data_IF_273262213823
#
_entry.id   IF_273262213823
#
_cell.length_a   1.000
_cell.length_b   1.000
_cell.length_c   1.000
_cell.angle_alpha   90.00
_cell.angle_beta   90.00
_cell.angle_gamma   90.00
#
_symmetry.space_group_name_H-M   'P 1'
#
loop_
_entity.id
_entity.type
_entity.pdbx_description
1 polymer ?
#
# COMPACT_ATOMS: atom_id res chain seq x y z
N UNK A 1 -16.87 25.62 -8.78
CA UNK A 1 -16.81 25.29 -10.14
C UNK A 1 -15.75 26.26 -10.73
N UNK A 2 -14.10 26.40 -10.29
CA UNK A 2 -13.19 27.54 -11.16
C UNK A 2 -12.53 27.12 -12.13
N UNK A 3 -12.79 26.03 -12.80
CA UNK A 3 -12.48 25.67 -14.26
C UNK A 3 -13.47 25.04 -14.95
N UNK A 4 -14.29 25.32 -15.72
CA UNK A 4 -15.45 25.29 -16.51
C UNK A 4 -15.29 24.01 -17.77
N UNK A 5 -13.92 24.66 -18.31
CA UNK A 5 -13.68 23.47 -19.44
C UNK A 5 -12.27 22.50 -19.18
N UNK A 6 -11.72 22.58 -18.12
CA UNK A 6 -11.16 21.39 -17.55
C UNK A 6 -11.71 19.72 -17.25
N UNK A 7 -11.22 18.91 -17.74
CA UNK A 7 -11.57 17.62 -17.20
C UNK A 7 -10.55 16.79 -16.66
N UNK A 8 -11.12 16.62 -15.57
CA UNK A 8 -9.83 16.03 -14.13
C UNK A 8 -10.21 14.67 -14.65
N UNK A 9 -8.92 13.75 -14.06
CA UNK A 9 -8.98 12.31 -13.65
C UNK A 9 -8.01 12.35 -12.62
N UNK A 10 -8.61 11.11 -11.67
CA UNK A 10 -7.66 10.59 -10.41
C UNK A 10 -6.63 9.67 -11.06
N UNK A 11 -5.55 9.59 -11.49
CA UNK A 11 -4.46 8.48 -11.30
C UNK A 11 -3.71 7.82 -10.24
N UNK A 12 -4.33 6.85 -9.92
CA UNK A 12 -3.32 6.56 -8.83
C UNK A 12 -1.96 6.05 -8.79
N UNK A 13 -1.03 5.74 -8.58
CA UNK A 13 0.14 5.35 -8.47
C UNK A 13 0.20 3.97 -7.74
N UNK A 14 1.00 2.73 -7.53
CA UNK A 14 0.97 1.99 -6.65
C UNK A 14 2.60 1.49 -6.86
N UNK A 15 3.38 2.35 -6.76
CA UNK A 15 5.24 2.35 -7.44
C UNK A 15 5.78 2.47 -5.59
N UNK A 16 6.83 1.16 -5.67
CA UNK A 16 8.03 1.70 -4.57
C UNK A 16 8.70 2.64 -4.85
N UNK A 17 8.95 3.18 -4.10
CA UNK A 17 9.53 4.88 -3.61
C UNK A 17 11.50 4.39 -4.29
N UNK A 18 11.50 3.17 -3.63
CA UNK A 18 12.97 2.21 -3.47
C UNK A 18 13.39 2.12 -5.25
N UNK A 19 12.32 1.83 -6.10
CA UNK A 19 12.36 0.94 -7.52
C UNK A 19 11.26 2.01 -8.16
N UNK A 20 11.36 3.00 -8.11
CA UNK A 20 9.99 4.03 -8.84
C UNK A 20 10.03 4.05 -10.31
N UNK A 21 11.35 3.88 -10.65
CA UNK A 21 11.26 3.54 -12.36
C UNK A 21 11.20 2.46 -13.14
N UNK A 22 11.68 1.40 -11.68
CA UNK A 22 11.49 0.34 -12.35
C UNK A 22 10.39 -0.49 -12.49
N UNK A 23 9.52 -0.20 -11.09
CA UNK A 23 8.03 -0.58 -11.10
C UNK A 23 7.58 0.16 -12.53
N UNK A 24 7.33 1.58 -12.46
CA UNK A 24 6.83 2.22 -13.45
C UNK A 24 7.11 1.72 -15.21
N UNK A 25 7.91 0.94 -15.06
CA UNK A 25 8.45 0.49 -16.69
C UNK A 25 7.63 -1.00 -16.76
N UNK A 26 8.32 -1.83 -15.84
CA UNK A 26 8.31 -3.37 -15.90
C UNK A 26 7.34 -3.81 -14.83
N UNK A 27 7.44 -3.57 -13.67
CA UNK A 27 6.39 -4.00 -12.52
C UNK A 27 5.23 -4.15 -11.94
N UNK A 28 4.40 -2.79 -12.60
CA UNK A 28 3.37 -2.01 -12.11
C UNK A 28 1.92 -3.09 -13.23
N UNK A 29 1.61 -3.37 -11.86
CA UNK A 29 0.49 -4.41 -13.00
C UNK A 29 -0.97 -3.59 -13.17
N UNK A 30 -1.20 -2.36 -12.90
CA UNK A 30 -2.42 -1.94 -12.88
C UNK A 30 -2.51 -0.73 -13.67
N UNK A 31 -3.13 -0.18 -14.42
CA UNK A 31 -3.41 1.39 -14.59
C UNK A 31 -5.20 1.49 -13.75
N UNK A 32 -5.51 2.05 -12.78
CA UNK A 32 -6.65 2.26 -12.27
C UNK A 32 -7.03 4.38 -12.85
N UNK A 33 -7.58 4.56 -13.57
CA UNK A 33 -8.16 5.83 -13.94
C UNK A 33 -9.81 6.30 -13.57
N UNK A 34 -9.57 7.31 -12.31
CA UNK A 34 -10.84 7.54 -11.95
C UNK A 34 -10.94 8.62 -12.90
N UNK A 35 -12.16 8.21 -13.46
CA UNK A 35 -13.21 9.74 -14.43
C UNK A 35 -14.35 8.71 -15.15
N UNK A 36 -15.32 9.90 -14.79
CA UNK A 36 -16.83 9.35 -15.78
C UNK A 36 -16.56 9.21 -17.32
N UNK A 37 -15.45 10.10 -17.44
CA UNK A 37 -15.92 10.75 -18.81
C UNK A 37 -14.72 9.07 -19.81
N UNK A 38 -15.65 8.44 -20.49
CA UNK A 38 -14.60 7.31 -21.26
C UNK A 38 -13.74 7.61 -21.85
N UNK A 39 -14.02 8.99 -22.67
CA UNK A 39 -12.98 9.53 -23.68
C UNK A 39 -11.66 10.24 -22.72
N UNK A 40 -12.01 10.33 -21.71
CA UNK A 40 -10.68 11.13 -20.32
C UNK A 40 -9.80 9.46 -20.97
N UNK A 41 -10.59 8.58 -20.09
CA UNK A 41 -10.01 7.41 -20.04
C UNK A 41 -9.36 7.03 -21.17
N UNK A 42 -9.81 6.54 -22.26
CA UNK A 42 -9.16 6.38 -23.37
C UNK A 42 -7.85 7.11 -23.68
N UNK A 43 -8.02 8.87 -24.19
CA UNK A 43 -6.59 9.73 -23.90
C UNK A 43 -5.56 9.22 -22.72
N UNK A 44 -6.00 8.85 -21.63
CA UNK A 44 -4.87 8.42 -20.43
C UNK A 44 -4.50 6.81 -21.01
N UNK A 45 -5.46 5.72 -21.17
CA UNK A 45 -4.82 4.80 -21.62
C UNK A 45 -3.66 4.75 -22.95
N UNK A 46 -4.37 5.04 -23.78
CA UNK A 46 -3.34 5.67 -25.09
C UNK A 46 -1.87 6.28 -24.82
N UNK A 47 -1.71 7.33 -23.72
CA UNK A 47 -0.89 7.96 -23.56
C UNK A 47 0.21 7.07 -22.68
N UNK A 48 -0.24 5.97 -22.01
CA UNK A 48 0.60 5.13 -21.10
C UNK A 48 0.49 3.73 -22.15
N UNK A 49 0.70 3.59 -23.21
CA UNK A 49 0.80 2.60 -24.63
C UNK A 49 0.41 1.55 -23.93
N UNK A 50 0.89 0.22 -24.11
CA UNK A 50 0.47 -0.93 -24.26
C UNK A 50 0.39 -1.42 -22.55
N UNK A 51 1.61 -0.78 -21.67
CA UNK A 51 2.18 -1.39 -20.59
C UNK A 51 1.56 -0.18 -19.52
N UNK A 52 0.64 -0.69 -18.46
CA UNK A 52 0.26 -2.21 -17.98
C UNK A 52 -0.63 -2.98 -18.84
N UNK A 53 -0.87 -4.03 -18.41
CA UNK A 53 -1.88 -4.82 -19.27
C UNK A 53 -3.05 -4.78 -19.03
N UNK A 54 -3.19 -4.51 -17.64
CA UNK A 54 -4.61 -4.43 -16.96
C UNK A 54 -5.08 -3.35 -16.64
N UNK A 55 -6.15 -2.27 -17.14
CA UNK A 55 -6.68 -1.06 -17.32
C UNK A 55 -8.03 -0.99 -16.88
N UNK A 56 -7.92 -0.02 -15.85
CA UNK A 56 -9.46 -0.15 -15.01
C UNK A 56 -10.38 1.13 -15.24
N UNK A 57 -11.26 1.17 -15.35
CA UNK A 57 -11.67 2.75 -15.47
C UNK A 57 -12.90 2.59 -14.03
N UNK A 58 -12.83 3.55 -13.35
CA UNK A 58 -13.46 4.05 -11.95
C UNK A 58 -13.69 5.24 -11.42
N UNK A 59 -14.85 5.34 -11.05
CA UNK A 59 -15.04 6.86 -10.21
C UNK A 59 -13.48 7.25 -9.94
N UNK A 60 -13.51 8.81 -9.18
CA UNK A 60 -12.27 9.53 -8.77
C UNK A 60 -12.36 9.06 -7.22
N UNK A 61 -14.05 9.09 -6.80
CA UNK A 61 -13.73 8.20 -5.33
C UNK A 61 -13.16 6.87 -5.34
N UNK A 62 -13.54 5.73 -6.22
CA UNK A 62 -13.47 4.71 -5.79
C UNK A 62 -11.93 4.59 -6.17
N UNK A 63 -11.36 4.95 -7.35
CA UNK A 63 -9.72 5.33 -7.47
C UNK A 63 -8.94 5.76 -6.09
N UNK A 64 -8.95 6.67 -5.60
CA UNK A 64 -8.99 7.34 -4.02
C UNK A 64 -8.94 6.36 -3.27
N UNK A 65 -9.84 5.46 -2.70
CA UNK A 65 -10.47 4.56 -2.16
C UNK A 65 -9.38 3.73 -2.58
N UNK A 66 -9.20 3.13 -3.77
CA UNK A 66 -7.47 2.21 -4.08
C UNK A 66 -7.02 2.34 -3.53
N UNK A 67 -6.04 3.99 -3.81
CA UNK A 67 -5.12 3.69 -3.79
C UNK A 67 -4.73 3.53 -1.90
N UNK A 68 -5.37 4.20 -1.10
CA UNK A 68 -5.26 3.55 0.15
C UNK A 68 -5.93 2.08 0.61
N UNK A 69 -6.68 1.81 -0.38
CA UNK A 69 -6.66 0.20 -0.41
C UNK A 69 -5.64 -0.71 -0.12
N UNK A 70 -4.73 -0.04 -1.37
CA UNK A 70 -3.51 -0.62 -1.56
C UNK A 70 -2.13 -0.81 0.01
N UNK A 71 -2.58 0.36 0.38
CA UNK A 71 -1.29 0.89 1.29
C UNK A 71 -1.67 0.59 2.80
N UNK A 72 -2.60 0.63 2.94
CA UNK A 72 -3.61 0.27 3.95
C UNK A 72 -3.00 -1.35 4.39
N UNK A 73 -3.77 -2.10 3.57
CA UNK A 73 -3.01 -3.62 3.11
C UNK A 73 -1.96 -4.10 2.74
N UNK A 74 -0.98 -3.22 3.13
CA UNK A 74 0.57 -3.57 3.11
C UNK A 74 0.67 -3.27 4.18
N UNK A 75 0.31 -2.27 5.00
CA UNK A 75 0.52 -1.96 6.47
C UNK A 75 -0.09 -2.93 7.01
N UNK A 76 -1.29 -3.36 7.34
CA UNK A 76 -1.67 -4.43 7.78
C UNK A 76 -0.64 -5.97 7.23
N UNK A 77 -0.51 -6.30 6.46
CA UNK A 77 0.65 -6.99 6.02
C UNK A 77 2.03 -7.44 6.58
N UNK A 78 2.59 -5.88 6.96
CA UNK A 78 3.57 -5.62 7.62
C UNK A 78 3.52 -6.07 9.46
N UNK A 79 2.56 -5.86 9.80
CA UNK A 79 1.71 -5.12 11.10
C UNK A 79 1.69 -6.83 11.16
N UNK A 80 1.13 -7.68 10.21
CA UNK A 80 0.60 -8.88 10.79
C UNK A 80 2.21 -10.01 11.11
N UNK A 81 2.98 -9.67 9.83
CA UNK A 81 4.60 -10.58 10.04
C UNK A 81 5.18 -10.11 10.71
N UNK A 82 5.40 -9.12 11.61
CA UNK A 82 5.82 -8.64 13.26
C UNK A 82 5.43 -9.34 14.44
N UNK A 83 4.02 -9.44 14.00
CA UNK A 83 3.14 -9.98 15.34
C UNK A 83 3.54 -11.32 15.55
N UNK A 84 3.49 -11.73 14.02
CA UNK A 84 4.22 -13.37 14.08
C UNK A 84 5.59 -13.24 14.58
N UNK A 85 5.94 -12.72 13.76
CA UNK A 85 7.98 -12.82 14.57
C UNK A 85 8.08 -13.32 15.92
N UNK A 86 7.38 -11.74 16.67
CA UNK A 86 7.23 -11.51 18.45
C UNK A 86 7.18 -13.13 19.02
N UNK A 87 5.62 -13.71 18.05
CA UNK A 87 4.65 -15.26 18.60
C UNK A 87 6.55 -15.74 18.77
N UNK A 88 6.90 -16.04 17.00
CA UNK A 88 8.06 -17.14 17.03
C UNK A 88 9.51 -16.85 17.81
N UNK A 89 9.89 -15.40 18.43
CA UNK A 89 10.81 -15.49 19.06
C UNK A 89 10.58 -15.61 20.68
N UNK A 90 8.67 -15.51 21.04
CA UNK A 90 8.57 -16.43 22.34
C UNK A 90 8.53 -17.78 22.66
N UNK A 91 8.24 -18.44 21.24
CA UNK A 91 7.95 -19.96 21.25
C UNK A 91 9.10 -20.59 20.53
N UNK A 92 10.17 -20.02 20.32
CA UNK A 92 11.58 -20.26 20.11
C UNK A 92 11.86 -20.85 18.81
N UNK A 93 10.61 -20.64 18.06
CA UNK A 93 10.66 -21.20 16.55
C UNK A 93 10.95 -20.33 15.43
N UNK A 94 11.32 -20.48 14.11
CA UNK A 94 11.61 -20.31 12.93
C UNK A 94 10.30 -19.11 11.95
N UNK A 95 10.52 -18.36 12.62
CA UNK A 95 9.25 -16.90 11.51
C UNK A 95 9.08 -17.23 10.21
N UNK A 96 10.52 -17.14 9.52
CA UNK A 96 10.87 -17.55 8.12
C UNK A 96 10.33 -18.96 7.48
N UNK A 97 11.04 -19.91 8.18
CA UNK A 97 10.60 -21.17 7.53
C UNK A 97 8.75 -21.29 7.86
N UNK A 98 8.19 -20.61 8.82
CA UNK A 98 6.63 -21.33 8.59
C UNK A 98 6.12 -20.05 7.51
N UNK A 99 6.70 -18.56 7.75
CA UNK A 99 6.15 -17.95 6.15
C UNK A 99 6.00 -18.80 4.69
N UNK A 100 7.58 -19.01 4.62
CA UNK A 100 7.52 -19.66 3.72
C UNK A 100 6.67 -20.94 3.30
N UNK A 101 6.58 -21.74 4.05
CA UNK A 101 5.68 -22.76 4.40
C UNK A 101 4.44 -22.30 3.84
N UNK A 102 3.90 -21.09 4.57
CA UNK A 102 2.58 -20.90 4.27
C UNK A 102 2.73 -20.10 2.91
N UNK A 103 3.72 -19.79 2.28
CA UNK A 103 4.09 -19.20 0.83
C UNK A 103 3.16 -20.31 0.11
N UNK A 104 4.06 -21.32 -0.09
CA UNK A 104 4.05 -22.56 -0.49
C UNK A 104 2.41 -22.96 -0.89
N UNK A 105 1.71 -22.57 -0.14
CA UNK A 105 0.04 -22.72 -0.12
C UNK A 105 -0.48 -22.07 -1.68
N UNK A 106 0.09 -21.28 -2.12
CA UNK A 106 0.03 -20.62 -3.28
C UNK A 106 -1.70 -19.61 -2.69
N UNK A 107 -1.78 -19.16 -1.09
CA UNK A 107 -2.78 -18.51 -0.88
C UNK A 107 -2.23 -17.07 -0.87
N UNK A 108 -0.99 -16.85 -0.22
CA UNK A 108 -0.52 -15.28 -0.63
C UNK A 108 0.89 -15.08 -1.09
N UNK A 109 0.76 -14.09 -1.89
CA UNK A 109 2.09 -13.13 -2.23
C UNK A 109 3.58 -13.09 -0.83
N UNK A 110 4.34 -13.34 -1.02
CA UNK A 110 5.22 -12.95 -0.25
C UNK A 110 6.12 -11.40 0.12
N UNK A 111 5.33 -10.36 -0.61
CA UNK A 111 5.40 -8.76 -0.93
C UNK A 111 4.51 -8.43 0.69
N UNK A 112 5.55 -7.77 1.34
CA UNK A 112 5.25 -7.13 2.85
C UNK A 112 5.07 -7.93 3.66
N UNK A 113 5.52 -9.33 3.98
CA UNK A 113 5.75 -10.72 4.62
C UNK A 113 6.84 -10.71 5.61
N UNK A 114 7.87 -9.87 5.20
CA UNK A 114 9.27 -10.14 6.07
C UNK A 114 9.30 -9.48 7.38
N UNK A 115 9.90 -10.28 8.44
CA UNK A 115 10.22 -8.89 9.59
C UNK A 115 11.44 -10.12 9.99
N UNK A 116 12.40 -9.88 10.40
CA UNK A 116 13.66 -10.14 11.27
C UNK A 116 13.77 -8.71 12.14
N UNK A 117 15.28 -9.58 12.80
CA UNK A 117 15.54 -8.82 14.02
C UNK A 117 16.03 -6.82 13.87
N UNK A 118 15.89 -6.88 12.36
CA UNK A 118 16.84 -5.80 11.62
C UNK A 118 15.70 -5.05 10.68
N UNK A 119 14.60 -5.90 10.21
CA UNK A 119 13.52 -4.97 10.19
C UNK A 119 12.17 -5.23 10.07
N UNK A 120 11.79 -4.46 10.92
CA UNK A 120 10.66 -4.10 12.13
C UNK A 120 9.50 -3.10 11.65
N UNK A 121 8.75 -3.43 11.52
CA UNK A 121 7.48 -2.56 11.11
C UNK A 121 7.53 -1.79 10.24
N UNK A 122 6.33 -0.83 9.51
CA UNK A 122 6.37 0.65 8.81
C UNK A 122 7.05 1.53 8.39
N UNK A 123 7.49 2.39 8.04
CA UNK A 123 7.90 3.47 7.95
C UNK A 123 7.66 4.43 6.79
N UNK A 124 8.76 5.36 6.38
CA UNK A 124 8.31 6.28 5.35
C UNK A 124 6.83 7.01 4.80
N UNK A 125 7.05 7.32 3.77
CA UNK A 125 6.51 8.61 3.52
C UNK A 125 4.87 8.44 3.24
N UNK A 126 4.66 7.06 2.86
CA UNK A 126 3.36 6.61 2.01
C UNK A 126 2.10 5.69 2.99
N UNK A 127 3.11 4.54 3.76
CA UNK A 127 2.33 3.45 4.69
C UNK A 127 1.53 4.19 5.80
N UNK A 128 2.50 5.37 6.74
CA UNK A 128 1.81 5.64 7.75
C UNK A 128 1.20 7.19 7.46
N UNK A 129 1.31 7.81 6.37
CA UNK A 129 0.34 8.96 6.06
C UNK A 129 -1.11 8.18 5.46
N UNK A 130 -1.07 7.44 4.56
CA UNK A 130 -2.20 6.82 4.27
C UNK A 130 -3.01 5.83 5.18
N UNK A 131 -2.29 5.43 6.19
CA UNK A 131 -2.96 4.53 7.41
C UNK A 131 -3.82 5.63 8.38
N UNK A 132 -2.86 6.63 8.84
CA UNK A 132 -3.79 7.55 9.63
C UNK A 132 -4.71 8.90 8.67
N UNK A 133 -4.40 8.99 7.05
CA UNK A 133 -5.96 9.40 6.53
C UNK A 133 -6.87 8.69 6.62
N UNK A 134 -6.96 7.55 6.57
CA UNK A 134 -8.30 6.46 6.52
C UNK A 134 -8.59 6.88 8.17
N UNK A 135 -7.74 6.28 9.06
CA UNK A 135 -8.04 6.69 9.82
C UNK A 135 -8.79 8.00 10.64
N UNK A 136 -8.61 9.23 10.32
CA UNK A 136 -9.24 10.38 10.13
C UNK A 136 -10.53 10.06 9.46
N UNK A 137 -10.66 9.75 7.89
CA UNK A 137 -11.77 9.80 7.60
C UNK A 137 -12.77 8.59 7.80
N UNK A 138 -12.47 7.47 8.55
CA UNK A 138 -13.14 6.66 9.33
C UNK A 138 -14.18 7.59 10.63
N UNK A 139 -13.57 8.59 11.56
CA UNK A 139 -13.81 9.16 12.52
C UNK A 139 -14.81 10.47 11.72
N UNK A 140 -14.33 10.95 10.84
CA UNK A 140 -15.25 11.55 9.99
C UNK A 140 -16.26 11.20 9.52
N UNK A 141 -16.68 9.70 9.20
CA UNK A 141 -17.41 9.14 8.44
C UNK A 141 -18.60 8.70 9.62
N UNK A 142 -18.06 8.48 11.06
CA UNK A 142 -18.62 8.10 11.92
C UNK A 142 -18.39 6.50 12.01
N UNK A 143 -17.71 5.85 11.52
CA UNK A 143 -17.12 4.49 11.17
C UNK A 143 -16.31 3.79 12.54
N UNK A 144 -17.00 3.34 13.31
CA UNK A 144 -16.18 2.90 14.66
C UNK A 144 -15.85 1.42 14.34
N UNK A 145 -14.80 1.33 14.28
CA UNK A 145 -13.74 -0.13 13.54
C UNK A 145 -12.69 -0.45 13.92
N UNK A 146 -12.21 -1.21 14.90
CA UNK A 146 -10.66 -1.22 15.12
C UNK A 146 -9.45 -1.59 14.58
N UNK A 147 -9.86 -2.15 13.47
CA UNK A 147 -8.80 -2.83 12.96
C UNK A 147 -7.57 -1.68 12.19
N UNK A 148 -7.91 -1.08 11.91
CA UNK A 148 -7.02 0.00 11.46
C UNK A 148 -6.05 0.80 12.05
N UNK A 149 -6.74 1.48 13.33
CA UNK A 149 -6.47 1.66 14.59
C UNK A 149 -5.02 0.52 14.99
N UNK A 150 -5.94 -0.13 15.14
CA UNK A 150 -4.69 -1.62 15.93
C UNK A 150 -3.78 -1.39 14.85
N UNK A 151 -3.82 -1.72 13.24
CA UNK A 151 -2.81 -1.49 12.78
C UNK A 151 -1.61 -0.51 13.38
N UNK A 152 -2.05 0.67 13.15
CA UNK A 152 -0.59 1.82 13.55
C UNK A 152 -0.36 1.68 15.43
N UNK A 153 -1.08 0.88 16.04
CA UNK A 153 -1.12 1.24 17.43
C UNK A 153 0.08 0.19 17.50
N UNK A 154 0.05 -1.16 16.58
CA UNK A 154 0.66 -1.95 16.71
C UNK A 154 2.11 -1.29 16.38
N UNK A 155 2.14 -0.72 14.78
CA UNK A 155 3.13 -0.42 14.12
C UNK A 155 4.31 0.40 14.93
N UNK A 156 3.34 1.16 15.99
CA UNK A 156 4.07 2.43 16.80
C UNK A 156 5.01 1.55 17.84
N UNK A 157 4.67 0.41 18.44
CA UNK A 157 5.36 -0.34 19.01
C UNK A 157 6.82 -0.71 18.56
N UNK A 158 6.73 -1.43 17.41
CA UNK A 158 8.15 -1.99 16.74
C UNK A 158 8.96 -0.68 16.25
N UNK A 159 10.25 -0.81 16.34
CA UNK A 159 11.48 -0.38 15.81
C UNK A 159 11.19 -0.12 14.62
N UNK A 160 11.47 1.09 14.06
CA UNK A 160 11.38 1.22 12.54
C UNK A 160 12.53 1.21 11.82
N UNK A 161 13.18 0.24 11.18
CA UNK A 161 13.94 -0.10 10.73
C UNK A 161 14.44 0.09 9.07
N UNK A 162 13.11 0.16 8.30
CA UNK A 162 13.49 -0.02 7.09
C UNK A 162 13.97 1.18 6.14
N UNK A 163 14.29 2.62 6.83
CA UNK A 163 14.57 3.87 6.14
C UNK A 163 15.73 4.12 6.91
N UNK A 164 16.18 3.36 8.00
CA UNK A 164 17.30 3.88 8.36
C UNK A 164 18.24 4.74 7.00
N UNK A 165 18.61 5.74 7.17
CA UNK A 165 19.47 6.20 6.10
C UNK A 165 18.77 6.57 4.78
N UNK A 166 17.57 6.54 4.93
CA UNK A 166 16.82 7.38 3.69
C UNK A 166 16.24 8.83 3.79
N UNK A 167 16.52 9.67 3.27
CA UNK A 167 16.15 11.01 3.34
C UNK A 167 15.46 11.27 5.15
N UNK A 168 16.05 12.02 5.58
CA UNK A 168 15.32 13.37 6.50
C UNK A 168 15.18 12.72 7.66
N UNK A 169 16.20 11.95 7.41
CA UNK A 169 16.38 11.45 9.21
C UNK A 169 17.69 12.03 9.91
N UNK A 170 18.01 13.47 9.87
CA UNK A 170 19.30 14.16 10.58
C UNK A 170 18.28 14.94 12.05
#
# INVERSE_FOLDING_TARGET
>A
KRFKKLTIAFVPEFLKERCADEDFTHNHTLLAVGTEDKRVFNKIVKAHGSYPQNKVRLTATEAEVLKYFNNVYAALRVTFANNFFEICEKLNCDYTAIKDAYIKTGKAVDMYLDATPELRGYSGMCLPKDTKAIMNLMEELNINLDLIKSIESDNSKFRKTVFNGMRGEE
#
